data_IF_106981115397
#
_entry.id   IF_106981115397
#
_cell.length_a   1.000
_cell.length_b   1.000
_cell.length_c   1.000
_cell.angle_alpha   90.00
_cell.angle_beta   90.00
_cell.angle_gamma   90.00
#
_symmetry.space_group_name_H-M   'P 1'
#
loop_
_entity.id
_entity.type
_entity.pdbx_description
1 polymer ?
#
# COMPACT_ATOMS: atom_id res chain seq x y z
N UNK A 1 5.93 17.47 -24.54
CA UNK A 1 7.11 16.25 -24.66
C UNK A 1 6.41 14.88 -25.30
N UNK A 2 6.86 14.48 -26.34
CA UNK A 2 6.15 13.74 -27.33
C UNK A 2 6.23 12.11 -26.51
N UNK A 3 4.99 11.66 -25.98
CA UNK A 3 4.80 10.56 -25.58
C UNK A 3 5.88 9.00 -25.93
N UNK A 4 6.16 8.96 -27.02
CA UNK A 4 7.20 8.23 -27.18
C UNK A 4 8.48 8.46 -26.69
N UNK A 5 8.58 9.49 -26.60
CA UNK A 5 9.59 9.76 -26.23
C UNK A 5 9.97 9.26 -24.33
N UNK A 6 8.82 9.58 -24.05
CA UNK A 6 8.77 8.90 -22.14
C UNK A 6 8.37 7.23 -21.89
N UNK A 7 8.06 6.69 -23.20
CA UNK A 7 7.95 5.21 -23.18
C UNK A 7 8.96 4.83 -23.34
N UNK A 8 9.96 5.14 -24.21
CA UNK A 8 11.47 5.12 -24.89
C UNK A 8 12.37 5.21 -23.66
N UNK A 9 12.41 6.41 -22.88
CA UNK A 9 13.31 6.73 -21.58
C UNK A 9 12.60 5.90 -20.46
N UNK A 10 11.70 5.46 -20.12
CA UNK A 10 10.98 4.55 -19.28
C UNK A 10 11.80 3.01 -19.55
N UNK A 11 11.86 2.88 -20.78
CA UNK A 11 12.20 1.14 -21.68
C UNK A 11 13.86 1.03 -21.27
N UNK A 12 14.32 2.50 -21.71
CA UNK A 12 15.75 2.27 -21.59
C UNK A 12 16.22 2.56 -19.72
N UNK A 13 15.50 3.20 -18.97
CA UNK A 13 15.78 3.38 -17.42
C UNK A 13 15.61 2.14 -17.57
N UNK A 14 14.58 0.66 -17.72
CA UNK A 14 14.43 -0.37 -17.47
C UNK A 14 15.36 -1.51 -17.50
N UNK A 15 16.00 -0.46 -18.58
CA UNK A 15 17.51 -1.85 -18.95
C UNK A 15 18.39 -1.51 -18.27
N UNK A 16 18.99 -0.56 -17.06
CA UNK A 16 19.86 -0.40 -16.33
C UNK A 16 19.74 -0.96 -15.54
N UNK A 17 20.98 -1.93 -15.46
CA UNK A 17 21.05 -2.87 -14.11
C UNK A 17 22.31 -1.87 -13.34
N UNK A 18 21.72 -2.44 -11.61
CA UNK A 18 23.17 -1.99 -10.91
C UNK A 18 22.45 -0.98 -9.77
N UNK A 19 23.27 -1.14 -8.74
CA UNK A 19 22.90 -0.60 -7.37
C UNK A 19 22.82 0.67 -7.58
N UNK A 20 23.84 1.32 -7.85
CA UNK A 20 23.55 3.23 -7.86
C UNK A 20 22.45 3.88 -9.10
N UNK A 21 21.72 2.67 -9.67
CA UNK A 21 20.27 3.23 -10.60
C UNK A 21 19.11 2.63 -9.96
N UNK A 22 19.28 2.73 -8.62
CA UNK A 22 17.68 2.36 -7.74
C UNK A 22 17.29 3.39 -7.26
N UNK A 23 17.99 4.55 -6.55
CA UNK A 23 17.62 6.03 -6.46
C UNK A 23 17.21 6.73 -7.81
N UNK A 24 18.49 6.40 -8.61
CA UNK A 24 17.31 6.96 -10.11
C UNK A 24 16.28 6.61 -10.51
N UNK A 25 16.09 5.39 -10.56
CA UNK A 25 14.66 4.84 -11.35
C UNK A 25 13.44 5.39 -10.37
N UNK A 26 13.96 5.58 -8.56
CA UNK A 26 12.48 5.77 -7.74
C UNK A 26 11.91 7.65 -7.99
N UNK A 27 13.36 8.20 -7.92
CA UNK A 27 13.25 9.55 -8.21
C UNK A 27 13.10 10.16 -9.48
N UNK A 28 13.69 9.45 -10.38
CA UNK A 28 13.43 9.91 -12.08
C UNK A 28 11.86 9.73 -12.68
N UNK A 29 11.30 8.39 -11.48
CA UNK A 29 10.01 7.85 -12.32
C UNK A 29 8.69 8.65 -11.73
N UNK A 30 9.24 8.97 -10.27
CA UNK A 30 7.97 9.81 -9.66
C UNK A 30 8.15 11.40 -10.22
N UNK A 31 9.65 11.84 -10.69
CA UNK A 31 9.14 13.24 -11.82
C UNK A 31 9.00 13.03 -13.00
N UNK A 32 9.59 12.47 -13.36
CA UNK A 32 8.55 11.83 -15.20
C UNK A 32 7.27 11.68 -15.20
N UNK A 33 6.39 11.04 -14.08
CA UNK A 33 5.49 11.22 -13.60
C UNK A 33 4.75 12.38 -13.31
N UNK A 34 5.02 13.08 -12.86
CA UNK A 34 4.64 14.53 -12.43
C UNK A 34 4.64 15.29 -13.46
N UNK A 35 5.79 15.38 -14.08
CA UNK A 35 5.79 16.55 -15.31
C UNK A 35 5.38 16.27 -16.87
N UNK A 36 4.13 14.77 -17.10
CA UNK A 36 3.67 14.37 -17.90
C UNK A 36 2.30 14.56 -17.99
N UNK A 37 1.71 15.20 -16.31
CA UNK A 37 0.47 15.40 -16.19
C UNK A 37 -0.39 14.19 -16.28
N UNK A 38 0.07 12.73 -16.22
CA UNK A 38 -1.02 11.55 -16.71
C UNK A 38 -1.54 11.01 -15.64
N UNK A 39 -2.11 12.08 -14.42
CA UNK A 39 -2.53 11.47 -13.42
C UNK A 39 -3.99 11.50 -13.11
N UNK A 40 -4.91 11.00 -14.45
CA UNK A 40 -6.21 11.02 -15.08
C UNK A 40 -7.11 9.70 -15.32
N UNK A 41 -6.27 8.72 -16.06
CA UNK A 41 -6.73 7.92 -16.28
C UNK A 41 -6.23 6.05 -16.00
N UNK A 42 -6.90 5.11 -15.76
CA UNK A 42 -6.57 3.84 -15.38
C UNK A 42 -5.93 3.65 -14.11
N UNK A 43 -6.68 3.12 -13.13
CA UNK A 43 -6.65 2.82 -11.99
C UNK A 43 -6.06 3.21 -10.69
N UNK A 44 -6.64 3.10 -9.50
CA UNK A 44 -6.52 3.30 -7.87
C UNK A 44 -4.29 2.81 -8.16
N UNK A 45 -3.36 2.88 -8.97
CA UNK A 45 -2.39 3.06 -8.85
C UNK A 45 -1.46 3.86 -8.51
N UNK A 46 -1.78 5.02 -8.33
CA UNK A 46 -0.39 5.65 -7.73
C UNK A 46 -1.19 6.51 -6.10
N UNK A 47 -0.65 5.89 -5.47
CA UNK A 47 0.23 6.60 -4.28
C UNK A 47 -0.21 5.71 -3.24
N UNK A 48 0.88 4.72 -2.79
CA UNK A 48 1.50 3.82 -1.81
C UNK A 48 2.79 4.60 -1.35
N UNK A 49 2.53 5.42 -0.18
CA UNK A 49 3.48 5.99 0.44
C UNK A 49 4.59 5.77 1.39
N UNK A 50 4.44 3.97 1.48
CA UNK A 50 5.22 3.51 2.23
C UNK A 50 6.67 2.95 1.63
N UNK A 51 7.34 3.07 2.46
CA UNK A 51 8.66 3.17 1.99
C UNK A 51 8.70 1.60 3.11
N UNK A 52 9.05 0.76 2.36
CA UNK A 52 9.75 -0.95 2.52
C UNK A 52 10.58 -0.89 3.55
N UNK A 53 11.83 -0.12 3.18
CA UNK A 53 12.96 0.09 4.03
C UNK A 53 12.82 0.72 5.29
N UNK A 54 11.36 1.10 5.70
CA UNK A 54 11.15 1.71 7.13
C UNK A 54 9.89 0.91 7.74
N UNK A 55 9.27 -0.26 6.96
CA UNK A 55 8.16 -0.95 7.19
C UNK A 55 8.29 -1.84 8.43
N UNK A 56 8.07 -1.99 9.70
CA UNK A 56 8.37 -2.62 11.04
C UNK A 56 8.29 -4.26 11.14
N UNK A 57 7.45 -4.34 10.18
CA UNK A 57 7.74 -6.13 9.86
C UNK A 57 8.99 -6.64 9.06
N UNK A 58 9.10 -5.89 7.93
CA UNK A 58 10.48 -5.88 7.01
C UNK A 58 11.55 -5.86 7.75
N UNK A 59 11.94 -4.78 8.64
CA UNK A 59 12.96 -4.13 9.45
C UNK A 59 13.26 -5.45 10.40
N UNK A 60 11.77 -6.02 10.79
CA UNK A 60 12.03 -7.24 11.89
C UNK A 60 12.73 -8.91 11.49
N UNK A 61 11.81 -8.86 9.96
CA UNK A 61 12.47 -9.85 9.58
C UNK A 61 13.81 -9.75 9.09
N UNK A 62 14.62 -8.67 8.31
CA UNK A 62 15.72 -8.66 8.23
C UNK A 62 16.66 -8.68 9.55
N UNK A 63 16.50 -7.97 10.93
CA UNK A 63 16.99 -8.18 11.81
C UNK A 63 17.22 -9.86 12.20
N UNK A 64 16.08 -10.02 12.34
CA UNK A 64 15.52 -11.74 13.19
C UNK A 64 16.09 -12.78 12.16
N UNK A 65 15.74 -12.67 11.04
CA UNK A 65 16.19 -13.66 9.91
C UNK A 65 16.98 -12.89 8.86
N UNK A 66 18.33 -12.77 9.08
CA UNK A 66 18.63 -12.48 7.96
C UNK A 66 19.27 -13.24 6.62
N UNK A 67 19.09 -15.13 7.22
CA UNK A 67 19.18 -15.75 6.57
C UNK A 67 18.44 -15.97 5.51
N UNK A 68 16.91 -15.26 5.30
CA UNK A 68 15.85 -15.55 4.46
C UNK A 68 16.03 -14.37 3.18
N UNK A 69 16.89 -13.00 3.63
CA UNK A 69 16.78 -12.30 2.48
C UNK A 69 18.06 -12.70 1.66
N UNK A 70 18.70 -13.32 1.97
CA UNK A 70 19.74 -14.05 1.15
C UNK A 70 18.89 -15.43 0.16
N UNK A 71 17.87 -16.11 1.31
CA UNK A 71 17.55 -17.49 0.34
C UNK A 71 16.84 -17.10 -0.91
N UNK A 72 15.84 -16.10 -0.51
CA UNK A 72 14.80 -15.75 -1.31
C UNK A 72 15.41 -15.23 -2.37
N UNK A 73 16.29 -14.60 -2.31
CA UNK A 73 17.90 -13.90 -3.34
C UNK A 73 18.20 -15.15 -4.48
N UNK A 74 18.58 -16.08 -3.78
CA UNK A 74 19.19 -17.07 -4.36
C UNK A 74 17.87 -18.32 -5.02
N UNK A 75 16.85 -18.21 -4.65
CA UNK A 75 15.99 -18.50 -4.85
C UNK A 75 15.01 -17.69 -6.46
N UNK A 76 15.10 -16.76 -6.13
CA UNK A 76 14.31 -15.53 -7.05
C UNK A 76 13.02 -15.78 -6.69
N UNK A 77 12.75 -16.14 -5.36
CA UNK A 77 11.81 -15.94 -4.72
C UNK A 77 10.73 -14.45 -4.34
N UNK A 78 9.81 -14.49 -3.44
CA UNK A 78 8.90 -13.38 -3.03
C UNK A 78 8.95 -13.41 -1.96
N UNK A 79 8.73 -11.90 -0.98
CA UNK A 79 8.54 -11.81 -0.08
C UNK A 79 7.19 -11.05 0.16
N UNK A 80 5.90 -11.44 0.92
CA UNK A 80 5.19 -10.80 1.55
C UNK A 80 5.05 -9.88 3.00
N UNK A 81 5.23 -8.99 2.50
CA UNK A 81 5.07 -7.71 2.94
C UNK A 81 3.83 -6.99 4.15
N UNK A 82 3.33 -7.02 4.65
CA UNK A 82 2.18 -6.19 5.40
C UNK A 82 2.18 -4.98 5.32
N UNK A 83 1.85 -4.15 5.00
CA UNK A 83 1.51 -2.77 4.85
C UNK A 83 1.47 -2.45 6.38
N UNK A 84 1.95 -1.28 6.47
CA UNK A 84 2.42 -1.16 7.96
C UNK A 84 1.47 -0.33 8.84
N UNK A 85 0.38 -0.12 8.29
CA UNK A 85 -1.17 0.02 9.02
C UNK A 85 -1.81 -0.63 9.30
N UNK A 86 -1.87 -2.11 8.88
CA UNK A 86 -1.97 -3.33 8.95
C UNK A 86 -1.82 -4.34 10.42
N UNK A 87 -0.32 -3.84 10.50
CA UNK A 87 0.63 -4.24 11.09
C UNK A 87 0.07 -4.11 12.77
N UNK A 88 -0.14 -5.17 13.91
CA UNK A 88 0.01 -4.80 15.12
C UNK A 88 1.27 -5.22 16.00
N UNK A 89 2.31 -5.07 17.19
CA UNK A 89 3.21 -5.41 17.74
C UNK A 89 3.47 -6.70 17.97
N UNK A 90 2.06 -7.59 18.32
CA UNK A 90 1.79 -8.60 18.81
C UNK A 90 2.08 -9.41 16.86
N UNK A 91 1.48 -9.15 16.16
CA UNK A 91 1.63 -9.91 14.57
C UNK A 91 3.33 -9.90 14.41
N UNK A 92 3.94 -9.09 14.80
CA UNK A 92 5.43 -9.32 14.52
C UNK A 92 6.66 -9.84 15.48
N UNK A 93 6.09 -9.50 16.34
CA UNK A 93 6.62 -10.47 17.89
C UNK A 93 6.63 -12.11 17.78
N UNK A 94 5.47 -11.91 17.42
CA UNK A 94 5.19 -13.94 17.21
C UNK A 94 5.12 -14.29 15.82
N UNK A 95 5.76 -13.70 15.10
CA UNK A 95 5.50 -13.67 13.59
C UNK A 95 6.54 -15.12 13.52
N UNK A 96 6.21 -16.07 12.81
CA UNK A 96 7.02 -16.63 11.84
C UNK A 96 7.14 -16.86 10.38
N UNK A 97 7.97 -16.19 9.91
CA UNK A 97 8.75 -15.38 8.59
C UNK A 97 8.95 -16.48 7.37
N UNK A 98 8.77 -17.92 8.17
CA UNK A 98 8.80 -18.43 7.12
C UNK A 98 7.51 -18.44 6.23
N UNK A 99 6.15 -18.19 6.40
CA UNK A 99 4.98 -18.18 6.13
C UNK A 99 5.35 -16.78 5.14
N UNK A 100 5.92 -16.00 5.00
CA UNK A 100 5.96 -15.18 4.47
C UNK A 100 6.73 -14.90 3.05
N UNK A 101 7.38 -15.76 2.91
CA UNK A 101 8.18 -16.41 1.93
C UNK A 101 7.69 -17.00 0.98
N UNK A 102 7.35 -16.67 -0.35
CA UNK A 102 7.25 -17.63 -1.70
C UNK A 102 8.47 -18.52 -2.14
N UNK A 103 8.11 -19.48 -2.18
CA UNK A 103 8.67 -20.16 -3.09
C UNK A 103 7.44 -21.01 -4.79
N UNK A 104 8.59 -20.38 -5.82
CA UNK A 104 7.34 -20.78 -7.15
C UNK A 104 7.15 -22.52 -7.17
N UNK A 105 6.13 -23.24 -7.20
CA UNK A 105 6.26 -24.16 -7.57
C UNK A 105 5.22 -24.03 -8.95
N UNK A 106 4.99 -25.37 -10.10
CA UNK A 106 4.70 -25.78 -11.11
C UNK A 106 3.37 -24.53 -11.53
N UNK A 107 2.65 -24.66 -10.69
CA UNK A 107 0.99 -23.21 -10.82
C UNK A 107 0.56 -23.12 -10.05
N UNK A 108 1.70 -22.71 -8.63
CA UNK A 108 1.22 -21.89 -7.39
C UNK A 108 2.20 -21.70 -6.36
N UNK A 109 1.76 -21.10 -5.76
CA UNK A 109 3.53 -20.40 -4.85
C UNK A 109 3.19 -21.45 -3.32
N UNK A 110 3.92 -21.51 -3.09
CA UNK A 110 4.36 -22.15 -1.56
C UNK A 110 5.10 -21.55 -0.55
N UNK A 111 4.73 -21.09 0.70
CA UNK A 111 5.68 -20.47 1.54
C UNK A 111 6.80 -21.44 2.40
N UNK A 112 8.13 -20.93 2.69
CA UNK A 112 8.96 -21.56 3.05
C UNK A 112 8.11 -22.51 4.41
N UNK A 113 7.44 -22.58 4.83
CA UNK A 113 6.35 -23.71 6.27
C UNK A 113 5.89 -24.29 5.10
N UNK A 114 5.56 -24.42 3.65
CA UNK A 114 4.86 -25.36 3.24
C UNK A 114 3.27 -25.04 2.82
N UNK A 115 2.92 -24.10 3.27
CA UNK A 115 1.86 -23.60 2.94
C UNK A 115 1.43 -22.89 1.56
N UNK A 116 0.24 -23.39 1.18
CA UNK A 116 -0.23 -23.14 -0.61
C UNK A 116 -0.68 -21.97 -0.40
N UNK A 117 -0.34 -20.62 -0.84
CA UNK A 117 -0.58 -19.74 -2.06
C UNK A 117 -1.05 -19.73 -3.24
N UNK A 118 -2.37 -18.74 -3.81
CA UNK A 118 -2.40 -18.55 -5.44
C UNK A 118 -2.19 -16.98 -5.44
N UNK A 119 -1.42 -16.96 -6.42
CA UNK A 119 -1.80 -15.49 -6.95
C UNK A 119 -2.41 -15.04 -7.89
N UNK A 120 -3.72 -14.16 -7.78
CA UNK A 120 -4.79 -14.15 -8.94
C UNK A 120 -5.16 -12.88 -9.51
N UNK A 121 -4.72 -11.99 -10.63
CA UNK A 121 -4.19 -10.89 -10.54
C UNK A 121 -3.53 -9.89 -9.26
N UNK A 122 -4.35 -9.10 -8.62
CA UNK A 122 -3.87 -8.22 -7.56
C UNK A 122 -4.21 -8.58 -6.32
N UNK A 123 -4.51 -10.07 -6.31
CA UNK A 123 -4.96 -11.17 -4.56
C UNK A 123 -4.17 -11.92 -4.94
N UNK A 124 -4.23 -11.93 -3.69
CA UNK A 124 -3.70 -13.11 -2.64
C UNK A 124 -4.73 -14.21 -2.28
N UNK A 125 -4.68 -15.51 -2.51
CA UNK A 125 -5.71 -16.37 -2.23
C UNK A 125 -4.95 -17.46 -1.32
N UNK A 126 -5.45 -17.36 -0.22
CA UNK A 126 -5.06 -18.35 0.57
C UNK A 126 -5.49 -19.83 0.65
N UNK A 127 -4.41 -20.92 0.92
CA UNK A 127 -4.31 -22.16 0.62
C UNK A 127 -5.55 -22.84 1.91
N UNK A 128 -5.82 -24.18 1.94
CA UNK A 128 -6.04 -24.75 3.06
C UNK A 128 -5.62 -24.72 4.33
N UNK A 129 -4.15 -24.43 4.45
CA UNK A 129 -3.31 -24.77 5.71
C UNK A 129 -3.61 -23.43 6.06
N UNK A 130 -3.96 -22.35 6.11
CA UNK A 130 -4.04 -20.85 6.68
C UNK A 130 -5.42 -21.26 7.76
N UNK A 131 -5.36 -20.78 9.18
CA UNK A 131 -6.05 -20.59 10.21
C UNK A 131 -7.53 -20.26 9.69
N UNK A 132 -7.74 -19.42 7.85
CA UNK A 132 -8.50 -18.33 7.98
C UNK A 132 -8.62 -18.74 5.96
N UNK A 133 -9.60 -18.76 5.70
CA UNK A 133 -9.88 -18.17 4.18
C UNK A 133 -10.00 -17.09 3.69
N UNK A 134 -9.04 -16.46 3.15
CA UNK A 134 -9.53 -14.75 2.80
C UNK A 134 -8.53 -14.79 1.41
N UNK A 135 -8.91 -13.79 0.72
CA UNK A 135 -8.06 -13.34 -0.39
C UNK A 135 -7.44 -11.42 0.32
N UNK A 136 -6.49 -11.49 -0.32
CA UNK A 136 -5.39 -10.21 0.48
C UNK A 136 -5.18 -9.31 -0.69
N UNK A 137 -5.25 -8.29 -0.72
CA UNK A 137 -4.75 -6.85 -1.96
C UNK A 137 -3.30 -7.23 -1.89
N UNK A 138 -2.54 -7.15 -3.12
CA UNK A 138 -1.60 -6.65 -3.36
C UNK A 138 -1.29 -5.52 -3.82
N UNK A 139 -0.91 -4.75 -2.63
CA UNK A 139 -1.00 -2.97 -2.81
C UNK A 139 0.06 -2.38 -4.06
N UNK A 140 1.49 -3.16 -4.11
CA UNK A 140 2.05 -3.28 -5.05
C UNK A 140 3.28 -4.05 -4.69
N UNK A 141 4.29 -4.31 -6.30
CA UNK A 141 5.07 -5.05 -6.15
C UNK A 141 6.24 -4.13 -6.05
N UNK A 142 7.58 -5.10 -5.25
CA UNK A 142 9.05 -4.22 -5.96
C UNK A 142 9.90 -4.71 -5.86
N UNK A 143 11.25 -4.98 -6.85
CA UNK A 143 12.41 -6.08 -6.94
C UNK A 143 13.29 -5.45 -6.48
N UNK A 144 14.09 -5.94 -5.27
CA UNK A 144 15.04 -5.62 -4.63
C UNK A 144 16.02 -6.48 -5.27
N UNK A 145 17.11 -6.26 -4.75
CA UNK A 145 18.94 -6.83 -5.05
C UNK A 145 19.49 -6.87 -3.44
N UNK A 146 20.60 -7.85 -3.59
CA UNK A 146 21.39 -8.20 -2.08
C UNK A 146 22.56 -7.23 -3.08
N UNK A 147 24.08 -7.69 -2.04
CA UNK A 147 25.13 -7.46 -2.44
C UNK A 147 25.49 -8.05 -3.09
N UNK A 148 25.34 -9.21 -4.02
CA UNK A 148 25.99 -9.92 -4.62
C UNK A 148 24.60 -9.72 -6.20
N UNK A 149 24.42 -8.80 -6.10
CA UNK A 149 23.28 -8.52 -7.25
C UNK A 149 22.13 -9.22 -7.58
N UNK A 150 21.78 -10.10 -6.84
CA UNK A 150 20.57 -11.25 -7.25
C UNK A 150 19.84 -10.62 -6.59
N UNK A 151 18.50 -10.65 -7.14
CA UNK A 151 17.47 -9.90 -6.99
C UNK A 151 16.12 -10.93 -6.68
N UNK A 152 15.23 -10.64 -5.90
CA UNK A 152 13.97 -10.70 -5.35
C UNK A 152 12.97 -9.87 -5.72
N UNK A 153 11.66 -10.38 -5.59
CA UNK A 153 10.56 -9.27 -5.28
C UNK A 153 9.79 -9.47 -3.81
N UNK A 154 9.28 -8.30 -3.51
CA UNK A 154 8.51 -7.93 -2.59
C UNK A 154 7.12 -7.52 -2.89
N UNK A 155 5.95 -8.39 -2.49
CA UNK A 155 4.80 -7.76 -2.57
C UNK A 155 4.39 -7.35 -1.26
N UNK A 156 3.67 -5.79 -1.63
CA UNK A 156 3.28 -5.79 0.03
C UNK A 156 1.43 -6.12 -0.39
N UNK A 157 1.14 -5.89 0.93
CA UNK A 157 -0.38 -6.83 1.12
C UNK A 157 -1.07 -6.10 2.20
N UNK A 158 -2.12 -6.12 1.76
CA UNK A 158 -3.25 -5.66 2.82
C UNK A 158 -2.97 -5.29 4.18
N UNK A 159 -3.14 -6.86 4.59
CA UNK A 159 -3.08 -7.06 6.00
C UNK A 159 -2.16 -8.65 6.26
N UNK A 160 -1.80 -9.04 7.37
CA UNK A 160 -1.28 -10.05 7.49
C UNK A 160 -1.85 -11.36 7.32
N UNK A 161 -1.39 -12.33 6.77
CA UNK A 161 -1.38 -13.74 6.44
C UNK A 161 -2.91 -14.64 7.15
N UNK A 162 -2.30 -13.96 9.12
CA UNK A 162 -3.06 -14.86 9.66
C UNK A 162 -3.82 -14.25 11.15
N UNK A 163 -4.63 -13.67 11.67
CA UNK A 163 -4.23 -12.93 12.97
C UNK A 163 -4.10 -13.91 14.20
N UNK A 164 -3.22 -13.35 15.07
CA UNK A 164 -2.82 -13.89 16.24
C UNK A 164 -4.44 -13.78 17.30
N UNK A 165 -4.72 -15.01 17.67
CA UNK A 165 -5.70 -14.93 18.55
C UNK A 165 -4.74 -15.24 20.07
N UNK A 166 -4.19 -14.39 20.48
CA UNK A 166 -4.08 -14.60 21.43
C UNK A 166 -5.24 -15.08 22.53
N UNK A 167 -5.18 -16.21 22.94
CA UNK A 167 -5.98 -17.23 23.52
C UNK A 167 -6.04 -16.55 24.52
N UNK A 168 -7.43 -15.48 24.53
CA UNK A 168 -8.06 -14.99 25.85
C UNK A 168 -9.31 -15.45 25.80
N UNK A 169 -10.34 -15.36 26.47
CA UNK A 169 -11.26 -16.24 26.59
C UNK A 169 -12.88 -14.83 26.05
N UNK A 170 -12.38 -14.15 25.13
CA UNK A 170 -13.18 -12.95 24.55
C UNK A 170 -14.45 -14.14 23.33
N UNK A 171 -15.19 -14.38 24.39
CA UNK A 171 -16.45 -14.85 23.31
C UNK A 171 -16.99 -13.72 22.63
N UNK A 172 -15.91 -13.57 21.05
CA UNK A 172 -16.80 -12.98 19.62
C UNK A 172 -16.08 -13.59 18.86
N UNK A 173 -16.17 -14.31 17.89
CA UNK A 173 -15.79 -15.21 16.89
C UNK A 173 -15.38 -13.65 16.15
N UNK A 174 -13.84 -13.30 15.96
CA UNK A 174 -13.58 -12.57 14.89
C UNK A 174 -14.21 -12.62 13.27
N UNK A 175 -15.41 -12.70 12.87
CA UNK A 175 -15.69 -12.86 11.70
C UNK A 175 -14.87 -11.78 10.99
N UNK A 176 -14.14 -12.74 9.88
CA UNK A 176 -13.98 -12.07 8.35
C UNK A 176 -15.24 -11.01 7.83
N UNK A 177 -15.49 -10.15 8.30
CA UNK A 177 -16.25 -9.31 8.31
C UNK A 177 -16.46 -8.66 6.74
N UNK A 178 -17.40 -9.38 6.51
CA UNK A 178 -18.12 -9.06 4.89
C UNK A 178 -18.87 -7.89 4.63
N UNK A 179 -18.80 -6.60 5.00
CA UNK A 179 -19.33 -5.52 4.90
C UNK A 179 -20.95 -5.80 3.68
N UNK A 180 -21.60 -6.48 4.43
CA UNK A 180 -23.18 -6.43 3.14
C UNK A 180 -23.91 -5.35 3.18
N UNK A 181 -23.62 -4.72 3.93
CA UNK A 181 -24.50 -3.67 4.16
C UNK A 181 -24.42 -2.59 5.15
N UNK A 182 -24.84 -1.20 4.70
CA UNK A 182 -24.91 0.09 5.28
C UNK A 182 -24.72 -0.49 7.44
N UNK A 183 -25.48 -0.80 7.43
CA UNK A 183 -25.43 -0.74 9.15
C UNK A 183 -24.16 -1.69 9.59
N UNK A 184 -23.53 -2.86 8.71
CA UNK A 184 -22.25 -3.26 8.81
C UNK A 184 -21.34 -2.28 9.26
N UNK A 185 -21.53 -1.57 7.78
CA UNK A 185 -20.11 -0.10 8.06
C UNK A 185 -20.43 0.65 8.99
N UNK A 186 -21.74 1.04 9.68
CA UNK A 186 -21.70 1.83 10.38
C UNK A 186 -20.94 1.21 11.78
N UNK A 187 -21.78 0.08 12.11
CA UNK A 187 -20.99 -1.08 13.49
C UNK A 187 -19.33 -1.11 13.10
N UNK A 188 -19.17 -1.11 12.05
CA UNK A 188 -17.77 -1.07 11.81
C UNK A 188 -16.57 -0.03 12.31
N UNK A 189 -17.38 0.87 11.72
CA UNK A 189 -16.59 2.26 11.85
C UNK A 189 -16.43 3.02 13.72
N UNK A 190 -17.76 2.37 14.25
CA UNK A 190 -18.29 3.04 15.52
C UNK A 190 -18.28 4.32 15.77
N UNK A 191 -17.82 4.29 16.73
CA UNK A 191 -17.56 6.18 17.34
C UNK A 191 -16.33 6.65 16.36
N UNK A 192 -15.72 6.11 15.39
CA UNK A 192 -14.81 7.04 15.03
C UNK A 192 -16.20 7.48 13.26
N UNK A 193 -16.95 6.80 12.76
CA UNK A 193 -17.78 7.26 11.82
C UNK A 193 -18.23 9.04 12.60
N UNK A 194 -18.69 8.81 13.89
CA UNK A 194 -19.28 10.13 13.87
C UNK A 194 -18.60 11.29 13.84
N UNK A 195 -16.95 10.93 14.60
CA UNK A 195 -15.45 12.12 14.06
C UNK A 195 -15.88 11.91 12.86
N UNK A 196 -15.69 11.49 11.86
CA UNK A 196 -15.38 11.57 10.30
C UNK A 196 -16.85 12.88 10.55
N UNK A 197 -17.80 12.57 10.55
CA UNK A 197 -19.35 13.03 10.01
C UNK A 197 -19.36 14.77 10.67
N UNK A 198 -18.96 15.00 12.05
CA UNK A 198 -18.42 16.51 12.23
C UNK A 198 -17.48 16.99 12.20
N UNK A 199 -16.18 16.20 11.24
CA UNK A 199 -15.03 16.51 10.56
C UNK A 199 -15.81 17.14 9.12
N UNK A 200 -16.48 16.37 8.11
CA UNK A 200 -17.76 16.57 7.04
C UNK A 200 -18.13 17.90 7.44
N UNK A 201 -18.99 18.08 8.62
CA UNK A 201 -19.48 18.95 9.10
C UNK A 201 -18.96 20.19 9.04
N UNK A 202 -17.81 20.57 9.58
CA UNK A 202 -16.55 21.23 10.02
C UNK A 202 -16.42 21.74 8.60
N UNK A 203 -15.71 20.97 8.17
CA UNK A 203 -15.23 21.51 6.68
C UNK A 203 -16.24 21.87 5.67
N UNK A 204 -17.41 21.46 5.71
CA UNK A 204 -18.47 21.95 4.44
C UNK A 204 -19.33 23.36 5.22
N UNK A 205 -18.77 23.77 6.50
CA UNK A 205 -19.23 24.95 7.43
C UNK A 205 -18.30 25.88 7.17
N UNK A 206 -16.56 25.35 7.19
CA UNK A 206 -15.63 26.12 6.79
C UNK A 206 -15.60 26.46 5.38
N UNK A 207 -15.58 25.66 4.04
CA UNK A 207 -15.80 26.10 3.15
C UNK A 207 -17.28 26.82 2.55
N UNK A 208 -18.28 26.86 2.88
CA UNK A 208 -19.41 27.71 2.99
C UNK A 208 -19.02 28.94 3.37
N UNK A 209 -18.01 29.03 4.61
CA UNK A 209 -17.92 30.35 5.09
C UNK A 209 -16.93 31.09 4.40
N UNK A 210 -15.54 30.42 3.72
CA UNK A 210 -14.70 30.53 2.85
C UNK A 210 -15.40 31.39 1.62
N UNK A 211 -16.21 30.62 1.11
CA UNK A 211 -16.47 30.89 -0.28
C UNK A 211 -17.36 32.32 -0.20
N UNK A 212 -17.87 32.74 0.96
CA UNK A 212 -19.05 33.56 1.11
C UNK A 212 -18.00 35.23 2.12
N UNK A 213 -16.98 34.88 2.27
CA UNK A 213 -16.00 35.78 2.16
C UNK A 213 -15.29 36.43 1.09
N UNK A 214 -14.51 35.46 0.17
CA UNK A 214 -13.91 35.36 -1.16
C UNK A 214 -15.42 36.20 -1.86
N UNK A 215 -16.40 35.72 -2.02
CA UNK A 215 -17.36 36.33 -2.97
C UNK A 215 -17.70 37.79 -2.53
N UNK A 216 -17.77 38.37 -0.85
CA UNK A 216 -17.89 39.72 -0.20
C UNK A 216 -16.75 40.39 -0.87
N UNK A 217 -15.36 39.61 -0.89
CA UNK A 217 -14.23 40.30 -1.20
C UNK A 217 -14.81 40.52 -2.54
N UNK A 218 -14.39 39.81 -3.40
CA UNK A 218 -14.99 40.17 -4.93
C UNK A 218 -16.14 41.31 -4.62
N UNK A 219 -17.29 41.49 -4.26
CA UNK A 219 -18.27 42.11 -4.54
C UNK A 219 -17.53 43.63 -3.82
N UNK A 220 -16.90 43.24 -2.56
CA UNK A 220 -15.95 44.98 -2.40
C UNK A 220 -14.93 45.35 -2.89
N UNK A 221 -14.59 44.66 -3.48
CA UNK A 221 -13.60 44.48 -4.65
C UNK A 221 -13.94 46.06 -5.72
N UNK A 222 -15.04 44.76 -6.03
CA UNK A 222 -15.92 45.42 -7.67
C UNK A 222 -16.46 46.61 -7.33
N UNK A 223 -17.18 47.19 -5.54
CA UNK A 223 -17.66 48.65 -5.15
C UNK A 223 -16.87 49.33 -5.64
N UNK A 224 -15.70 48.76 -4.73
CA UNK A 224 -14.03 50.11 -4.72
C UNK A 224 -13.60 50.86 -6.26
N UNK A 225 -13.74 49.64 -7.21
CA UNK A 225 -13.50 49.77 -8.11
C UNK A 225 -14.33 50.56 -9.31
N UNK A 226 -15.46 50.64 -9.12
CA UNK A 226 -16.89 51.54 -9.68
C UNK A 226 -16.89 52.97 -8.83
N UNK A 227 -16.04 53.16 -7.38
CA UNK A 227 -16.06 54.08 -7.38
C UNK A 227 -15.17 55.29 -7.32
N UNK A 228 -14.68 55.29 -8.41
CA UNK A 228 -13.11 56.40 -8.86
C UNK A 228 -13.61 56.76 -10.26
N UNK A 229 -14.90 56.75 -10.94
CA UNK A 229 -15.29 57.37 -11.78
C UNK A 229 -16.12 58.30 -11.69
N UNK A 230 -16.18 59.46 -10.99
CA UNK A 230 -15.99 60.93 -10.54
C UNK A 230 -15.78 61.83 -11.71
#
# INVERSE_FOLDING_TARGET
>A
MNVTVLSLAIEQLNLLQGSHIYLLRTTCYSRLKKAAGLDTLEAPMAVYDEDLLRNPFYLAMQKRRPDLCRKVAELHGTILVPCKGSLSNSVISACQFDSYVLKAADNNFHTLNGKEIFIQGNMIILGGEFNQHCSIPILFEETFYNDREESFNILCIAHPLEKNESKEPSSTASHCYSLKNIEDVKEFLGRHAEKFDKAIASFHRTFKEHDRKILRHYIVSISTSNGCNA
#
